data_IF_543802270254
#
_entry.id   IF_543802270254
#
_cell.length_a   1.000
_cell.length_b   1.000
_cell.length_c   1.000
_cell.angle_alpha   90.00
_cell.angle_beta   90.00
_cell.angle_gamma   90.00
#
_symmetry.space_group_name_H-M   'P 1'
#
loop_
_entity.id
_entity.type
_entity.pdbx_description
1 polymer ?
#
# COMPACT_ATOMS: atom_id res chain seq x y z
N UNK A 1 -2.30 -12.09 -5.60
CA UNK A 1 -2.95 -10.76 -5.78
C UNK A 1 -3.07 -9.51 -6.64
N UNK A 2 -4.71 -9.27 -6.51
CA UNK A 2 -5.18 -8.06 -7.55
C UNK A 2 -4.26 -6.95 -8.16
N UNK A 3 -4.04 -6.70 -9.31
CA UNK A 3 -3.07 -5.73 -9.40
C UNK A 3 -4.21 -4.68 -10.14
N UNK A 4 -5.03 -3.43 -9.45
CA UNK A 4 -5.93 -2.83 -9.98
C UNK A 4 -5.42 -1.18 -10.08
N UNK A 5 -6.51 -0.26 -10.40
CA UNK A 5 -6.45 0.86 -9.96
C UNK A 5 -7.53 1.08 -8.97
N UNK A 6 -7.06 1.44 -8.14
CA UNK A 6 -7.70 1.59 -6.56
C UNK A 6 -8.65 3.09 -7.08
N UNK A 7 -9.51 2.76 -6.50
CA UNK A 7 -10.91 3.84 -6.94
C UNK A 7 -11.18 3.98 -5.29
N UNK A 8 -12.03 5.01 -4.88
CA UNK A 8 -12.63 5.12 -3.44
C UNK A 8 -13.95 4.10 -3.57
N UNK A 9 -14.69 3.81 -4.83
CA UNK A 9 -15.53 2.81 -4.86
C UNK A 9 -15.14 1.29 -4.62
N UNK A 10 -14.00 1.35 -5.28
CA UNK A 10 -13.13 -0.02 -5.04
C UNK A 10 -12.84 -0.48 -3.38
N UNK A 11 -12.12 0.81 -2.95
CA UNK A 11 -12.01 0.60 -1.15
C UNK A 11 -13.09 0.42 -0.63
N UNK A 12 -14.49 0.77 -0.70
CA UNK A 12 -15.65 0.56 -0.54
C UNK A 12 -15.98 -0.84 -0.49
N UNK A 13 -16.38 -1.40 -2.07
CA UNK A 13 -16.45 -2.77 -1.91
C UNK A 13 -15.33 -3.92 -1.63
N UNK A 14 -14.44 -3.44 -1.39
CA UNK A 14 -13.04 -4.78 -1.62
C UNK A 14 -13.49 -5.10 -0.14
N UNK A 15 -13.28 -6.92 0.05
CA UNK A 15 -13.80 -7.89 0.84
C UNK A 15 -12.60 -8.87 0.87
N UNK A 16 -12.49 -9.02 1.96
CA UNK A 16 -11.12 -9.98 2.09
C UNK A 16 -12.49 -11.42 2.15
N UNK A 17 -11.77 -12.47 1.05
CA UNK A 17 -12.01 -13.81 1.21
C UNK A 17 -11.94 -14.48 2.31
N UNK A 18 -13.14 -15.53 2.73
CA UNK A 18 -13.75 -16.05 3.72
C UNK A 18 -12.84 -17.15 4.40
N UNK A 19 -11.64 -17.50 3.61
CA UNK A 19 -10.27 -18.37 4.15
C UNK A 19 -9.53 -17.82 4.00
N UNK A 20 -9.76 -16.72 4.46
CA UNK A 20 -8.07 -15.57 4.28
C UNK A 20 -8.47 -14.79 5.90
N UNK A 21 -7.03 -14.24 6.52
CA UNK A 21 -6.91 -13.63 7.71
C UNK A 21 -7.22 -12.15 6.75
N UNK A 22 -6.57 -11.73 5.75
CA UNK A 22 -6.17 -10.50 5.51
C UNK A 22 -6.28 -10.74 3.22
N UNK A 23 -6.59 -9.64 2.91
CA UNK A 23 -6.55 -9.57 1.02
C UNK A 23 -5.83 -8.02 0.99
N UNK A 24 -4.99 -8.11 -0.56
CA UNK A 24 -3.83 -7.04 -0.51
C UNK A 24 -4.40 -6.48 -1.82
N UNK A 25 -5.06 -5.45 -2.57
CA UNK A 25 -5.26 -5.03 -3.77
C UNK A 25 -4.13 -3.71 -3.81
N UNK A 26 -3.37 -4.20 -5.03
CA UNK A 26 -2.33 -3.34 -5.36
C UNK A 26 -2.57 -2.18 -6.30
N UNK A 27 -2.42 -1.21 -5.96
CA UNK A 27 -2.62 0.38 -6.81
C UNK A 27 -1.47 0.12 -8.44
N UNK A 28 -1.80 -1.21 -9.01
CA UNK A 28 -0.59 -1.21 -9.86
C UNK A 28 -1.35 -1.82 -10.99
N UNK A 29 -2.61 -1.51 -11.46
CA UNK A 29 -2.93 -1.34 -13.18
C UNK A 29 -2.15 -1.73 -14.03
N UNK A 30 -2.04 -2.41 -14.98
CA UNK A 30 -1.34 -2.28 -15.83
C UNK A 30 -2.31 -2.69 -17.08
N UNK A 31 -2.16 -1.96 -18.32
CA UNK A 31 -3.04 -1.44 -19.36
C UNK A 31 -2.44 -2.69 -20.03
N UNK A 32 -3.69 -3.36 -21.55
CA UNK A 32 -3.36 -3.87 -22.40
C UNK A 32 -2.05 -3.64 -23.12
N UNK A 33 -1.26 -2.48 -23.57
CA UNK A 33 -0.06 -2.21 -23.71
C UNK A 33 1.02 -2.35 -22.61
N UNK A 34 0.80 -2.79 -21.69
CA UNK A 34 2.03 -3.09 -20.67
C UNK A 34 2.24 -1.84 -20.17
N UNK A 35 1.94 -0.59 -19.73
CA UNK A 35 2.10 0.43 -19.18
C UNK A 35 1.34 0.25 -17.75
N UNK A 36 1.80 1.16 -17.14
CA UNK A 36 0.88 1.64 -15.96
C UNK A 36 0.10 2.35 -16.18
N UNK A 37 -1.09 2.22 -15.71
CA UNK A 37 -2.55 2.97 -16.06
C UNK A 37 -2.12 4.36 -15.33
N UNK A 38 -2.31 5.53 -16.00
CA UNK A 38 -2.02 6.48 -15.81
C UNK A 38 -2.67 6.97 -14.05
N UNK A 39 -2.17 7.67 -13.09
CA UNK A 39 -2.56 7.65 -12.06
C UNK A 39 -2.74 6.27 -10.54
N UNK A 40 -2.01 5.08 -11.18
CA UNK A 40 -1.71 4.09 -10.56
C UNK A 40 -0.63 4.29 -9.69
N UNK A 41 -0.05 4.35 -8.58
CA UNK A 41 1.11 4.23 -7.62
C UNK A 41 1.63 3.07 -7.39
N UNK A 42 3.05 2.92 -7.89
CA UNK A 42 3.77 1.43 -7.78
C UNK A 42 4.12 1.32 -6.06
N UNK A 43 3.60 0.10 -5.66
CA UNK A 43 4.04 0.15 -4.27
C UNK A 43 3.16 0.65 -2.73
N UNK A 44 1.99 1.45 -3.35
CA UNK A 44 0.54 1.60 -3.12
C UNK A 44 -0.21 0.24 -2.81
N UNK A 45 -0.93 -0.17 -1.57
CA UNK A 45 -1.91 -1.18 -1.71
C UNK A 45 -3.13 -0.82 -0.81
N UNK A 46 -4.29 -1.70 -0.96
CA UNK A 46 -5.19 -1.64 -0.06
C UNK A 46 -4.95 -3.10 1.04
N UNK A 47 -5.16 -2.83 2.03
CA UNK A 47 -4.97 -4.30 3.24
C UNK A 47 -6.13 -4.32 3.58
N UNK A 48 -7.37 -5.41 3.12
CA UNK A 48 -8.50 -5.43 3.85
C UNK A 48 -8.16 -7.00 4.80
N UNK A 49 -8.64 -7.05 5.94
CA UNK A 49 -9.01 -7.80 6.66
C UNK A 49 -9.96 -8.88 6.98
N UNK A 50 -9.84 -10.18 7.68
CA UNK A 50 -11.06 -10.62 7.47
C UNK A 50 -12.05 -10.39 8.71
N UNK A 51 -12.05 -9.36 9.08
CA UNK A 51 -13.15 -8.45 10.10
C UNK A 51 -13.57 -7.21 9.28
N UNK A 52 -13.28 -7.30 7.86
CA UNK A 52 -13.68 -5.80 7.27
C UNK A 52 -12.74 -4.97 7.30
N UNK A 53 -11.65 -4.69 8.18
CA UNK A 53 -10.83 -3.73 8.01
C UNK A 53 -9.94 -3.07 7.34
N UNK A 54 -10.15 -2.06 6.86
CA UNK A 54 -9.19 -1.27 5.48
C UNK A 54 -8.20 -0.36 5.72
N UNK A 55 -7.05 -0.74 5.18
CA UNK A 55 -6.05 0.31 5.55
C UNK A 55 -5.01 0.23 4.06
N UNK A 56 -4.48 1.37 4.19
CA UNK A 56 -3.56 1.64 2.86
C UNK A 56 -2.00 1.06 3.19
N UNK A 57 -1.33 1.00 2.46
CA UNK A 57 -0.14 0.40 2.86
C UNK A 57 0.89 0.94 1.62
N UNK A 58 1.88 0.80 1.54
CA UNK A 58 3.25 1.15 0.94
C UNK A 58 3.89 -0.07 1.24
N UNK A 59 4.25 -0.77 -0.01
CA UNK A 59 5.05 -1.81 0.05
C UNK A 59 6.40 -1.03 -0.97
N UNK A 60 7.88 -1.10 -0.08
CA UNK A 60 8.71 -0.81 -0.61
C UNK A 60 10.62 -1.97 -0.37
N UNK A 61 11.73 -1.03 -0.87
CA UNK A 61 12.62 -1.80 -0.81
C UNK A 61 13.48 -0.74 0.16
N UNK A 62 14.30 -0.75 1.04
CA UNK A 62 15.38 0.14 1.97
C UNK A 62 16.28 -0.85 2.54
N UNK A 63 17.75 -0.67 2.20
CA UNK A 63 18.87 -0.95 2.34
C UNK A 63 19.22 -2.66 1.85
N UNK A 64 18.17 -3.13 0.69
CA UNK A 64 17.83 -4.23 0.53
C UNK A 64 16.97 -5.10 1.22
N UNK A 65 16.64 -4.42 1.99
CA UNK A 65 15.08 -5.41 2.53
C UNK A 65 13.78 -4.45 2.16
N UNK A 66 13.12 -5.92 1.91
CA UNK A 66 11.79 -5.57 1.81
C UNK A 66 10.73 -5.46 2.85
N UNK A 67 10.15 -4.18 2.69
CA UNK A 67 9.55 -3.40 3.90
C UNK A 67 7.81 -3.27 3.21
N UNK A 68 7.05 -3.35 4.09
CA UNK A 68 5.20 -2.84 4.23
C UNK A 68 5.33 -1.91 5.72
N UNK A 69 4.39 -0.70 5.38
CA UNK A 69 3.74 0.32 6.07
C UNK A 69 2.83 -0.12 5.89
N UNK A 70 1.87 0.30 7.11
CA UNK A 70 0.09 0.76 7.23
C UNK A 70 0.39 2.31 6.97
N UNK A 71 0.02 3.15 6.26
CA UNK A 71 0.09 4.73 5.92
C UNK A 71 -1.16 5.12 6.39
N UNK A 72 -1.77 4.53 6.86
CA UNK A 72 -3.51 5.30 7.30
C UNK A 72 -4.84 4.49 7.29
N UNK A 73 -5.95 4.39 7.55
CA UNK A 73 -7.27 3.78 7.47
C UNK A 73 -7.69 4.44 6.60
N UNK A 74 -8.98 4.14 5.95
CA UNK A 74 -9.51 4.09 4.78
C UNK A 74 -10.58 5.16 5.41
N UNK A 75 -11.09 5.36 6.54
CA UNK A 75 -12.14 6.12 7.55
C UNK A 75 -11.10 7.62 7.50
N UNK A 76 -9.84 7.52 7.44
CA UNK A 76 -9.28 8.87 7.97
C UNK A 76 -8.33 9.04 6.52
N UNK A 77 -8.23 8.60 5.48
CA UNK A 77 -7.23 8.77 4.42
C UNK A 77 -8.14 8.18 3.00
N UNK A 78 -8.08 8.95 1.98
CA UNK A 78 -8.77 8.49 0.55
C UNK A 78 -7.59 8.51 -0.02
N UNK A 79 -8.16 7.65 -1.54
CA UNK A 79 -6.98 6.95 -2.20
C UNK A 79 -5.96 7.82 -2.67
N UNK A 80 -6.29 9.56 -3.03
CA UNK A 80 -5.59 10.12 -3.50
C UNK A 80 -4.24 11.03 -2.37
N UNK A 81 -4.92 10.83 -0.96
CA UNK A 81 -4.15 11.13 -0.29
C UNK A 81 -3.16 9.97 0.26
N UNK A 82 -3.38 9.21 -0.18
CA UNK A 82 -2.75 7.35 0.28
C UNK A 82 -1.41 7.53 -0.88
N UNK A 83 -1.93 8.33 -2.44
CA UNK A 83 -0.67 7.82 -3.50
C UNK A 83 -0.31 9.12 -3.65
N UNK A 84 -0.53 10.48 -3.08
CA UNK A 84 0.74 11.39 -2.42
C UNK A 84 1.60 10.81 -1.21
N UNK A 85 1.34 10.47 -0.42
CA UNK A 85 2.04 9.82 0.34
C UNK A 85 3.09 8.92 -0.17
N UNK A 86 2.40 8.10 -0.94
CA UNK A 86 3.64 6.78 -1.11
C UNK A 86 4.45 7.94 -2.11
N UNK A 87 4.47 8.64 -3.03
CA UNK A 87 5.56 9.40 -3.55
C UNK A 87 6.36 9.93 -2.78
N UNK A 88 5.44 10.64 -1.50
CA UNK A 88 6.73 11.63 -0.85
C UNK A 88 7.31 10.95 -0.17
N UNK A 89 7.02 9.38 0.34
CA UNK A 89 7.85 8.63 0.44
C UNK A 89 8.69 8.04 -0.31
N UNK A 90 8.65 7.78 -1.33
CA UNK A 90 9.74 7.02 -2.40
C UNK A 90 10.81 8.39 -2.68
N UNK A 91 10.14 9.82 -2.84
CA UNK A 91 11.61 10.31 -2.55
C UNK A 91 12.26 10.58 -1.42
N UNK A 92 11.89 10.38 -0.48
CA UNK A 92 12.69 10.00 0.91
C UNK A 92 13.52 8.81 0.50
N UNK A 93 13.37 8.11 -0.06
CA UNK A 93 13.75 6.64 -0.19
C UNK A 93 14.83 6.73 -1.16
N UNK A 94 14.64 7.29 -1.91
CA UNK A 94 15.64 8.09 -3.22
C UNK A 94 16.70 8.94 -2.74
N UNK A 95 16.66 9.47 -1.69
CA UNK A 95 17.22 10.44 -1.19
C UNK A 95 18.07 9.33 0.06
N UNK A 96 17.43 8.37 -0.28
CA UNK A 96 18.83 7.45 1.03
C UNK A 96 18.01 7.62 2.22
N UNK A 97 16.87 8.08 2.73
CA UNK A 97 16.43 8.64 3.86
C UNK A 97 15.00 7.59 3.78
N UNK A 98 15.58 6.87 5.45
CA UNK A 98 14.18 6.24 5.65
C UNK A 98 12.50 7.11 5.98
N UNK A 99 11.77 6.49 5.95
CA UNK A 99 10.52 7.33 5.37
C UNK A 99 9.95 7.27 6.98
N UNK A 100 10.59 6.43 7.74
CA UNK A 100 9.60 5.62 8.98
C UNK A 100 10.82 5.94 10.61
N UNK A 101 12.02 7.01 10.02
CA UNK A 101 13.04 7.17 11.13
C UNK A 101 12.38 7.93 12.50
N UNK A 102 11.45 9.02 11.73
CA UNK A 102 11.37 9.98 12.81
C UNK A 102 9.29 9.56 13.36
N UNK A 103 8.90 8.71 13.01
CA UNK A 103 7.82 9.11 13.57
C UNK A 103 7.73 7.75 15.29
N UNK A 104 7.37 8.30 16.24
CA UNK A 104 7.38 7.57 17.59
C UNK A 104 6.42 6.58 16.93
N UNK A 105 6.41 5.35 16.17
CA UNK A 105 5.38 4.49 15.58
C UNK A 105 5.36 3.09 16.43
N UNK A 106 4.42 3.42 17.06
CA UNK A 106 4.32 1.89 18.42
C UNK A 106 4.13 0.86 17.55
N UNK A 107 3.32 0.93 15.88
CA UNK A 107 3.11 0.28 14.83
C UNK A 107 4.75 -0.89 14.10
N UNK A 108 5.01 -1.68 14.53
CA UNK A 108 6.61 -2.45 14.26
C UNK A 108 6.24 -2.38 13.10
N UNK A 109 7.59 -2.03 12.01
CA UNK A 109 7.99 -2.40 10.96
C UNK A 109 7.92 -3.70 10.62
N UNK A 110 7.11 -3.97 9.61
CA UNK A 110 6.57 -5.57 9.23
C UNK A 110 7.70 -6.05 8.28
N UNK A 111 8.78 -6.48 8.46
CA UNK A 111 9.62 -7.09 7.22
C UNK A 111 8.84 -8.64 6.58
N UNK A 112 8.79 -8.47 5.34
CA UNK A 112 8.76 -9.87 4.42
C UNK A 112 9.88 -10.53 4.57
N UNK A 113 9.23 -11.57 5.53
CA UNK A 113 10.32 -13.07 5.51
C UNK A 113 9.83 -13.21 3.85
N UNK A 114 10.24 -13.59 2.48
CA UNK A 114 10.20 -14.31 1.82
C UNK A 114 10.82 -15.37 2.06
N UNK A 115 9.63 -16.29 2.06
CA UNK A 115 10.25 -18.18 1.61
C UNK A 115 10.20 -18.40 1.04
#
# INVERSE_FOLDING_TARGET
MPKIFLTDDIVFEANCPTDKDQELYWDYAVAANGQIRNGSVAGLGLRVTGLGHKSFVHSYQFNGKRCRKVLGSTTTMSVAAARLAVVERDQQLKAGKDPDLDRIDTRRKHFLTVR
#
